data_IF_504060966320
#
_entry.id   IF_504060966320
#
_cell.length_a   1.000
_cell.length_b   1.000
_cell.length_c   1.000
_cell.angle_alpha   90.00
_cell.angle_beta   90.00
_cell.angle_gamma   90.00
#
_symmetry.space_group_name_H-M   'P 1'
#
loop_
_entity.id
_entity.type
_entity.pdbx_description
1 polymer ?
#
# COMPACT_ATOMS: atom_id res chain seq x y z
N UNK A 1 -10.26 15.13 -24.16
CA UNK A 1 -10.62 13.50 -23.15
C UNK A 1 -9.08 13.64 -22.69
N UNK A 2 -8.93 13.51 -21.16
CA UNK A 2 -7.46 13.26 -20.76
C UNK A 2 -7.10 11.79 -20.72
N UNK A 3 -5.42 11.28 -21.44
CA UNK A 3 -5.09 10.01 -21.52
C UNK A 3 -5.20 9.59 -20.21
N UNK A 4 -6.26 8.32 -19.96
CA UNK A 4 -5.66 7.49 -19.00
C UNK A 4 -4.52 6.71 -19.68
N UNK A 5 -3.57 6.95 -18.94
CA UNK A 5 -1.95 6.61 -19.38
C UNK A 5 -2.16 5.07 -18.70
N UNK A 6 -2.14 4.13 -19.83
CA UNK A 6 -2.78 2.15 -19.21
C UNK A 6 -1.55 2.09 -18.41
N UNK A 7 -1.76 1.21 -16.99
CA UNK A 7 -0.68 1.34 -16.44
C UNK A 7 0.14 0.05 -16.93
N UNK A 8 1.53 1.05 -16.78
CA UNK A 8 3.22 0.60 -17.35
C UNK A 8 3.01 -0.62 -17.01
N UNK A 9 3.21 -1.48 -17.79
CA UNK A 9 3.84 -2.96 -17.08
C UNK A 9 4.19 -2.58 -15.79
N UNK A 10 4.17 -3.68 -14.81
CA UNK A 10 5.60 -3.96 -13.87
C UNK A 10 6.58 -4.40 -13.77
N UNK A 11 7.74 -3.82 -13.56
CA UNK A 11 9.04 -3.81 -13.90
C UNK A 11 9.10 -5.63 -13.54
N UNK A 12 9.83 -6.40 -14.57
CA UNK A 12 9.78 -7.84 -14.61
C UNK A 12 10.41 -8.20 -13.30
N UNK A 13 10.63 -7.87 -12.64
CA UNK A 13 11.15 -8.12 -10.87
C UNK A 13 10.03 -8.42 -10.01
N UNK A 14 9.19 -7.07 -10.18
CA UNK A 14 8.29 -7.14 -9.03
C UNK A 14 6.35 -7.85 -9.45
N UNK A 15 6.76 -8.66 -8.51
CA UNK A 15 5.51 -10.05 -8.52
C UNK A 15 4.41 -9.52 -7.74
N UNK A 16 3.12 -8.96 -8.47
CA UNK A 16 1.85 -8.63 -7.78
C UNK A 16 1.11 -10.30 -7.13
N UNK A 17 1.03 -9.76 -5.50
CA UNK A 17 0.97 -10.54 -4.88
C UNK A 17 -0.88 -10.35 -4.11
N UNK A 18 -1.69 -10.19 -4.67
CA UNK A 18 -2.74 -9.84 -3.77
C UNK A 18 -3.76 -10.92 -3.43
N UNK A 19 -3.19 -11.88 -3.05
CA UNK A 19 -4.22 -13.35 -2.27
C UNK A 19 -4.08 -13.19 -1.05
N UNK A 20 -3.26 -12.17 -0.21
CA UNK A 20 -3.02 -12.36 1.26
C UNK A 20 -1.54 -11.41 1.67
N UNK A 21 -1.56 -10.61 2.49
CA UNK A 21 -0.69 -10.20 3.20
C UNK A 21 0.58 -11.13 3.50
N UNK A 22 1.28 -10.45 2.85
CA UNK A 22 2.99 -11.39 2.61
C UNK A 22 3.58 -11.37 4.08
N UNK A 23 3.99 -12.51 4.68
CA UNK A 23 4.51 -12.68 6.05
C UNK A 23 5.71 -11.48 6.33
N UNK A 24 6.38 -11.53 5.41
CA UNK A 24 7.58 -10.13 5.44
C UNK A 24 6.97 -8.76 6.01
N UNK A 25 5.80 -8.40 6.08
CA UNK A 25 4.83 -7.13 6.82
C UNK A 25 5.24 -7.51 8.44
N UNK A 26 5.11 -8.75 8.77
CA UNK A 26 5.14 -8.72 9.67
C UNK A 26 6.40 -8.84 10.57
N UNK A 27 7.39 -9.65 10.10
CA UNK A 27 8.79 -9.85 10.06
C UNK A 27 9.75 -7.96 10.38
N UNK A 28 9.31 -7.19 9.09
CA UNK A 28 9.49 -5.69 8.73
C UNK A 28 8.82 -5.15 10.31
N UNK A 29 7.74 -5.10 10.89
CA UNK A 29 7.04 -4.72 11.67
C UNK A 29 7.94 -4.34 13.19
N UNK A 30 7.64 -6.50 13.36
CA UNK A 30 8.32 -6.84 14.66
C UNK A 30 10.32 -6.18 14.51
N UNK A 31 10.96 -5.54 13.65
CA UNK A 31 12.20 -5.68 13.29
C UNK A 31 12.19 -4.49 13.71
N UNK A 32 11.52 -3.25 13.65
CA UNK A 32 11.55 -1.81 13.88
C UNK A 32 10.50 -1.11 15.43
N UNK A 33 9.71 -2.33 15.65
CA UNK A 33 9.12 -2.47 17.08
C UNK A 33 8.77 -3.27 17.51
N UNK A 34 8.35 -3.24 19.05
CA UNK A 34 8.58 -4.44 19.67
C UNK A 34 6.96 -5.03 18.95
N UNK A 35 7.02 -6.90 19.03
CA UNK A 35 5.58 -7.58 18.69
C UNK A 35 4.51 -7.29 19.41
N UNK A 36 4.90 -6.70 20.32
CA UNK A 36 3.29 -5.69 21.38
C UNK A 36 2.80 -4.68 20.31
N UNK A 37 3.79 -3.79 20.07
CA UNK A 37 3.36 -2.22 19.04
C UNK A 37 3.20 -2.56 17.36
N UNK A 38 4.09 -4.01 17.14
CA UNK A 38 3.62 -4.30 15.77
C UNK A 38 2.22 -4.92 16.03
N UNK A 39 1.91 -5.62 16.85
CA UNK A 39 0.18 -6.39 16.98
C UNK A 39 -0.66 -5.18 16.79
N UNK A 40 -0.65 -4.45 17.37
CA UNK A 40 -1.14 -2.99 17.29
C UNK A 40 -1.56 -2.18 15.92
N UNK A 41 0.08 -2.31 15.33
CA UNK A 41 -0.20 -1.58 14.18
C UNK A 41 -0.34 -2.56 12.81
N UNK A 42 -0.30 -3.70 13.13
CA UNK A 42 -0.73 -4.31 12.23
C UNK A 42 -2.28 -4.52 12.40
N UNK A 43 -2.09 -4.53 13.65
CA UNK A 43 -4.27 -4.27 13.61
C UNK A 43 -4.46 -3.04 13.26
N UNK A 44 -4.10 -1.90 13.56
CA UNK A 44 -5.01 -0.77 12.56
C UNK A 44 -4.84 -0.94 11.17
N UNK A 45 -3.36 -1.02 11.08
CA UNK A 45 -3.49 -1.18 9.07
C UNK A 45 -4.50 -2.65 8.89
N UNK A 46 -4.12 -4.16 9.24
CA UNK A 46 -5.15 -5.19 8.88
C UNK A 46 -6.07 -5.30 9.58
N UNK A 47 -6.46 -4.56 10.90
CA UNK A 47 -7.24 -5.28 11.45
C UNK A 47 -8.26 -5.61 11.31
N UNK A 48 -9.92 -5.62 10.82
CA UNK A 48 -11.07 -5.52 10.94
C UNK A 48 -12.00 -5.27 9.90
N UNK A 49 -11.75 -4.74 8.66
CA UNK A 49 -12.38 -4.89 7.27
C UNK A 49 -11.61 -5.93 6.04
N UNK A 50 -10.97 -6.73 5.85
CA UNK A 50 -10.61 -7.44 5.02
C UNK A 50 -11.60 -7.23 3.54
N UNK A 51 -12.56 -6.29 3.93
CA UNK A 51 -13.37 -5.98 2.62
C UNK A 51 -12.81 -4.84 1.77
N UNK A 52 -12.18 -3.74 2.40
CA UNK A 52 -11.44 -3.14 2.16
C UNK A 52 -10.43 -3.29 0.98
N UNK A 53 -9.64 -3.05 -0.12
CA UNK A 53 -9.28 -3.13 -1.14
C UNK A 53 -7.52 -3.09 -0.92
N UNK A 54 -7.04 -4.03 -0.88
CA UNK A 54 -5.06 -3.90 -0.78
C UNK A 54 -4.42 -3.96 -2.09
N UNK A 55 -3.58 -3.64 -2.40
CA UNK A 55 -2.45 -4.17 -3.04
C UNK A 55 -1.33 -4.19 -2.91
N UNK A 56 -0.57 -5.44 -3.03
CA UNK A 56 0.69 -5.38 -2.44
C UNK A 56 1.65 -6.37 -3.70
N UNK A 57 2.92 -6.04 -3.70
CA UNK A 57 3.86 -6.05 -4.67
C UNK A 57 5.67 -6.75 -3.79
N UNK A 58 6.09 -7.93 -4.12
CA UNK A 58 7.20 -8.31 -4.23
C UNK A 58 8.45 -8.54 -5.03
N UNK A 59 9.34 -8.37 -4.18
CA UNK A 59 10.71 -8.57 -5.09
C UNK A 59 11.51 -9.68 -4.55
N UNK A 60 11.45 -10.63 -4.71
CA UNK A 60 12.35 -11.83 -4.68
C UNK A 60 13.85 -11.62 -4.89
N UNK A 61 14.23 -10.68 -5.61
CA UNK A 61 15.38 -10.56 -6.16
C UNK A 61 16.47 -9.73 -4.46
N UNK A 62 15.73 -8.95 -3.97
CA UNK A 62 16.09 -7.57 -3.20
C UNK A 62 15.35 -8.38 -1.95
N UNK A 63 14.51 -8.83 -1.84
CA UNK A 63 13.45 -9.06 -0.11
C UNK A 63 12.95 -8.12 -0.32
N UNK A 64 12.03 -7.37 -1.09
CA UNK A 64 11.81 -5.79 -1.23
C UNK A 64 10.24 -6.23 -1.18
N UNK A 65 9.28 -5.56 -0.70
CA UNK A 65 8.01 -5.45 -0.60
C UNK A 65 7.32 -3.84 -1.23
N UNK A 66 6.22 -3.86 -1.76
CA UNK A 66 5.23 -2.64 -1.58
C UNK A 66 3.74 -3.09 -1.30
N UNK A 67 3.35 -2.37 -0.43
CA UNK A 67 1.94 -2.40 -0.12
C UNK A 67 1.34 -1.09 -0.07
N UNK A 68 -0.19 -1.76 -0.63
CA UNK A 68 -1.43 -0.42 -0.90
C UNK A 68 -2.29 -0.58 0.33
N UNK A 69 -2.70 -0.03 1.52
CA UNK A 69 -3.92 -0.53 2.81
C UNK A 69 -4.21 0.66 3.28
N UNK A 70 -5.52 0.54 3.84
CA UNK A 70 -5.79 1.86 4.12
C UNK A 70 -5.20 2.46 5.63
N UNK A 71 -4.98 3.63 5.61
CA UNK A 71 -4.18 4.13 6.98
C UNK A 71 -5.09 4.77 7.71
N UNK A 72 -5.91 4.98 7.68
CA UNK A 72 -6.94 5.93 8.81
C UNK A 72 -7.90 4.66 9.30
N UNK A 73 -8.08 5.29 10.89
CA UNK A 73 -8.72 4.24 11.55
C UNK A 73 -10.42 4.06 11.22
N UNK A 74 -11.07 3.37 10.87
CA UNK A 74 -12.80 3.67 10.28
C UNK A 74 -13.03 4.39 10.70
N UNK A 75 -13.08 5.22 12.08
CA UNK A 75 -13.77 5.80 13.23
C UNK A 75 -13.40 7.55 12.05
N UNK A 76 -12.75 7.50 11.58
CA UNK A 76 -12.16 8.91 10.74
C UNK A 76 -13.52 9.10 9.62
N UNK A 77 -13.74 10.72 9.35
CA UNK A 77 -14.83 10.78 8.28
C UNK A 77 -14.51 10.56 6.97
N UNK A 78 -13.01 11.20 6.98
CA UNK A 78 -12.27 11.01 5.78
C UNK A 78 -11.36 9.55 5.49
N UNK A 79 -11.50 8.78 4.82
CA UNK A 79 -10.21 7.64 4.82
C UNK A 79 -8.96 7.63 3.95
N UNK A 80 -7.94 6.88 4.26
CA UNK A 80 -7.10 7.23 2.78
C UNK A 80 -6.53 5.90 3.07
N UNK A 81 -5.74 5.72 0.99
CA UNK A 81 -5.01 4.80 1.23
C UNK A 81 -2.99 5.22 1.35
N UNK A 82 -2.41 4.67 1.81
CA UNK A 82 -0.91 4.91 1.98
C UNK A 82 -0.66 3.30 1.43
N UNK A 83 0.58 4.07 1.04
CA UNK A 83 1.79 3.19 0.42
C UNK A 83 2.76 2.51 1.08
N UNK A 84 3.32 1.85 1.32
CA UNK A 84 4.04 1.35 2.21
C UNK A 84 5.46 0.48 1.48
N UNK A 85 6.60 0.75 2.23
CA UNK A 85 7.60 0.08 1.27
C UNK A 85 8.66 -0.19 2.13
N UNK A 86 9.09 -2.13 1.84
CA UNK A 86 10.05 -2.38 2.62
C UNK A 86 11.14 -2.72 1.67
N UNK A 87 12.05 -1.66 1.86
CA UNK A 87 13.40 -2.00 0.99
C UNK A 87 14.42 -2.86 1.64
N UNK A 88 15.01 -3.57 0.74
CA UNK A 88 16.15 -4.49 0.88
C UNK A 88 16.95 -4.09 2.34
N UNK A 89 17.39 -5.55 2.94
CA UNK A 89 17.84 -5.38 4.35
C UNK A 89 17.29 -5.07 6.16
N UNK A 90 15.89 -4.35 5.32
CA UNK A 90 14.83 -4.70 6.47
C UNK A 90 14.05 -3.32 6.93
N UNK A 91 13.28 -3.20 7.70
CA UNK A 91 12.45 -2.18 8.10
C UNK A 91 10.93 -2.11 7.18
N UNK A 92 10.45 -1.04 6.99
CA UNK A 92 9.79 -0.45 6.41
C UNK A 92 9.64 0.93 6.54
N UNK A 93 9.35 1.70 5.37
CA UNK A 93 8.65 2.68 5.49
C UNK A 93 7.57 3.06 4.76
N UNK A 94 6.74 4.31 5.44
CA UNK A 94 5.00 5.27 4.37
C UNK A 94 6.10 6.18 3.39
N UNK A 95 5.69 5.72 1.91
CA UNK A 95 6.14 6.55 0.61
C UNK A 95 5.31 7.88 0.85
N UNK A 96 6.10 8.92 0.79
CA UNK A 96 5.37 10.77 0.86
C UNK A 96 4.51 10.29 -0.76
N UNK A 97 3.60 9.95 -0.62
CA UNK A 97 2.54 10.11 -2.34
C UNK A 97 1.38 11.19 -1.50
N UNK A 98 0.35 11.59 -2.42
CA UNK A 98 -0.99 12.46 -2.31
C UNK A 98 -1.87 11.79 -1.73
N UNK A 99 -2.61 11.94 -0.69
CA UNK A 99 -3.14 11.82 1.03
C UNK A 99 -4.51 10.34 -0.28
N UNK A 100 -5.02 9.81 -1.46
CA UNK A 100 -5.58 8.93 -2.04
C UNK A 100 -6.95 8.78 -1.07
N UNK A 101 -7.61 9.65 -0.67
CA UNK A 101 -8.95 9.68 0.50
C UNK A 101 -10.08 9.73 -0.52
N UNK A 102 -10.96 8.47 0.08
CA UNK A 102 -12.47 9.20 -0.04
C UNK A 102 -13.81 9.41 1.30
N UNK A 103 -14.55 9.57 0.90
CA UNK A 103 -15.51 10.11 1.97
C UNK A 103 -17.06 9.00 2.98
N UNK A 104 -16.62 8.11 3.02
CA UNK A 104 -17.32 7.03 3.40
C UNK A 104 -18.89 6.93 3.81
N UNK A 105 -18.84 8.41 3.95
CA UNK A 105 -20.44 8.47 4.44
C UNK A 105 -21.30 9.40 2.68
N UNK A 106 -19.95 9.41 1.79
CA UNK A 106 -20.59 10.21 0.59
C UNK A 106 -20.17 9.30 -0.55
N UNK A 107 -20.36 8.10 -0.44
CA UNK A 107 -19.58 6.70 -1.11
C UNK A 107 -19.59 7.09 -2.65
N UNK A 108 -21.14 7.53 -3.44
CA UNK A 108 -21.66 7.91 -4.18
C UNK A 108 -20.60 9.84 -5.06
N UNK A 109 -20.09 10.35 -4.51
CA UNK A 109 -19.02 11.42 -4.59
C UNK A 109 -17.66 11.06 -4.87
N UNK A 110 -17.28 11.85 -6.03
CA UNK A 110 -16.13 11.48 -6.47
C UNK A 110 -15.15 12.13 -5.41
N UNK A 111 -13.66 11.88 -4.95
CA UNK A 111 -13.36 10.75 -5.32
C UNK A 111 -14.07 9.43 -3.93
N UNK A 112 -14.33 8.02 -4.88
CA UNK A 112 -14.70 7.00 -4.31
C UNK A 112 -13.76 5.98 -3.51
N UNK A 113 -14.25 4.89 -3.12
CA UNK A 113 -13.38 3.85 -2.56
C UNK A 113 -12.66 3.54 -3.58
N UNK A 114 -13.08 3.15 -4.38
CA UNK A 114 -12.32 2.38 -5.96
C UNK A 114 -11.35 3.30 -6.82
N UNK A 115 -11.98 4.75 -7.10
CA UNK A 115 -10.87 5.28 -7.44
C UNK A 115 -9.87 6.15 -6.72
N UNK A 116 -9.91 5.84 -4.66
CA UNK A 116 -8.80 6.72 -4.36
C UNK A 116 -7.68 4.99 -4.46
N UNK A 117 -7.87 4.11 -4.39
CA UNK A 117 -7.46 2.67 -4.26
C UNK A 117 -6.60 3.09 -5.70
N UNK A 118 -7.78 3.38 -7.08
CA UNK A 118 -6.97 2.83 -7.99
C UNK A 118 -5.76 3.87 -7.98
N UNK A 119 -5.96 5.24 -7.75
CA UNK A 119 -4.88 6.39 -7.76
C UNK A 119 -3.98 5.75 -6.99
N UNK A 120 -3.75 5.18 -5.75
CA UNK A 120 -2.84 4.62 -5.14
C UNK A 120 -2.21 3.70 -5.42
N UNK A 121 -2.93 2.79 -5.57
CA UNK A 121 -2.20 1.35 -6.71
C UNK A 121 -1.38 2.07 -7.97
N UNK A 122 -1.90 3.46 -9.02
CA UNK A 122 -1.31 4.06 -9.82
C UNK A 122 0.03 4.23 -9.32
N UNK A 123 -0.26 5.35 -8.06
CA UNK A 123 0.78 5.90 -7.61
C UNK A 123 2.06 4.95 -7.33
N UNK A 124 1.90 3.58 -6.38
CA UNK A 124 2.73 2.36 -6.31
C UNK A 124 3.53 2.04 -7.05
N UNK A 125 2.63 1.60 -8.33
CA UNK A 125 3.21 0.96 -9.72
C UNK A 125 4.35 2.79 -10.21
N UNK A 126 4.13 3.67 -9.96
CA UNK A 126 5.29 5.16 -10.24
C UNK A 126 6.44 4.65 -9.53
N UNK A 127 5.75 4.38 -7.97
CA UNK A 127 6.98 4.46 -6.79
C UNK A 127 7.93 3.17 -7.74
N UNK A 128 7.55 1.74 -7.85
CA UNK A 128 8.25 0.69 -8.16
C UNK A 128 8.87 0.74 -9.50
N UNK A 129 8.86 1.92 -10.46
CA UNK A 129 9.23 2.45 -11.65
C UNK A 129 10.80 3.10 -11.09
N UNK A 130 10.39 4.04 -10.63
CA UNK A 130 11.56 4.55 -10.09
C UNK A 130 12.66 4.47 -9.49
N UNK A 131 12.18 3.36 -8.45
CA UNK A 131 12.88 2.28 -7.36
C UNK A 131 13.97 1.85 -8.16
N UNK A 132 13.26 1.61 -9.44
CA UNK A 132 14.28 0.77 -10.52
C UNK A 132 15.25 1.12 -11.35
N UNK A 133 15.16 2.51 -11.12
CA UNK A 133 16.49 3.52 -11.58
C UNK A 133 17.39 4.07 -10.37
N UNK A 134 17.76 3.33 -9.46
CA UNK A 134 18.39 3.93 -8.08
C UNK A 134 18.90 2.96 -7.37
N UNK A 135 18.36 1.18 -7.94
CA UNK A 135 19.28 0.07 -7.54
C UNK A 135 20.06 -0.06 -8.65
#
# INVERSE_FOLDING_TARGET
MPDWQEPQPLPATWQRCDTGILPLWWDRLCSQTSPQSAAMYAAGLFTEDRRRPIAQWYNPASDSALLVAPETSPEWPVQRFGIFYAPPGGGFTQVHSAPHEWHPREPRKSPTEQEAFEAAVAEAQRFLQVEMYFV
#
